data_IF_805135680798
#
_entry.id   IF_805135680798
#
_cell.length_a   1.000
_cell.length_b   1.000
_cell.length_c   1.000
_cell.angle_alpha   90.00
_cell.angle_beta   90.00
_cell.angle_gamma   90.00
#
_symmetry.space_group_name_H-M   'P 1'
#
loop_
_entity.id
_entity.type
_entity.pdbx_description
1 polymer ?
#
# COMPACT_ATOMS: atom_id res chain seq x y z
N UNK A 1 -1.02 4.62 13.87
CA UNK A 1 -1.03 3.19 14.24
C UNK A 1 -1.69 2.59 13.39
N UNK A 2 -2.80 2.64 13.41
CA UNK A 2 -3.48 1.80 12.78
C UNK A 2 -3.97 1.92 11.05
N UNK A 3 -3.24 2.44 10.32
CA UNK A 3 -2.86 2.82 8.92
C UNK A 3 -1.90 2.01 8.31
N UNK A 4 -0.74 2.09 9.56
CA UNK A 4 0.43 0.69 9.28
C UNK A 4 0.24 -0.59 9.54
N UNK A 5 -1.05 -1.03 10.30
CA UNK A 5 -1.41 -2.45 10.76
C UNK A 5 -2.12 -2.57 9.24
N UNK A 6 -3.27 -1.73 8.35
CA UNK A 6 -3.97 -1.84 7.38
C UNK A 6 -3.09 -2.05 6.36
N UNK A 7 -2.13 -1.10 5.98
CA UNK A 7 -1.01 -1.29 5.30
C UNK A 7 -0.11 -2.83 5.33
N UNK A 8 0.31 -3.12 6.41
CA UNK A 8 0.90 -4.60 6.83
C UNK A 8 0.01 -5.33 6.15
N UNK A 9 -1.28 -5.10 6.65
CA UNK A 9 -2.49 -6.58 6.08
C UNK A 9 -2.37 -6.58 4.22
N UNK A 10 -2.37 -5.40 3.85
CA UNK A 10 -2.66 -5.16 2.47
C UNK A 10 -1.63 -5.91 1.65
N UNK A 11 -0.02 -5.65 1.96
CA UNK A 11 0.97 -6.01 1.41
C UNK A 11 1.05 -7.64 1.54
N UNK A 12 -0.12 -8.31 2.52
CA UNK A 12 0.03 -10.36 2.54
C UNK A 12 -0.88 -10.51 1.11
N UNK A 13 -1.76 -9.49 1.02
CA UNK A 13 -2.63 -9.97 0.21
C UNK A 13 -2.91 -9.62 -1.41
N UNK A 14 -1.85 -8.24 -1.52
CA UNK A 14 -1.98 -7.52 -2.75
C UNK A 14 -0.60 -7.65 -3.23
N UNK A 15 -0.13 -7.91 -4.39
CA UNK A 15 1.04 -7.45 -5.23
C UNK A 15 2.12 -5.66 -5.00
N UNK A 16 1.25 -5.22 -5.24
CA UNK A 16 1.38 -3.67 -4.58
C UNK A 16 0.15 -3.25 -3.80
N UNK A 17 0.79 -2.51 -2.62
CA UNK A 17 0.47 -1.73 -1.73
C UNK A 17 1.65 -0.29 -1.44
N UNK A 18 1.04 0.98 -1.87
CA UNK A 18 1.48 2.06 -1.79
C UNK A 18 0.62 2.99 -0.83
N UNK A 19 0.99 3.27 0.29
CA UNK A 19 0.46 4.19 1.15
C UNK A 19 0.56 5.62 1.33
N UNK A 20 -0.20 6.18 2.03
CA UNK A 20 -0.19 8.01 2.30
C UNK A 20 1.12 8.15 2.25
N UNK A 21 2.35 7.37 3.12
CA UNK A 21 3.54 8.13 2.96
C UNK A 21 4.59 8.19 2.05
N UNK A 22 3.98 7.44 0.80
CA UNK A 22 4.91 6.85 -0.02
C UNK A 22 5.46 8.39 -1.04
N UNK A 23 4.23 8.73 -1.65
CA UNK A 23 4.14 10.25 -2.13
C UNK A 23 3.44 10.94 -2.01
N UNK A 24 3.20 12.20 -2.42
CA UNK A 24 1.75 13.52 -2.62
C UNK A 24 1.03 12.48 -3.52
N UNK A 25 0.65 11.95 -4.08
CA UNK A 25 -0.41 11.31 -4.90
C UNK A 25 -1.42 10.33 -4.16
N UNK A 26 -0.80 9.67 -3.19
CA UNK A 26 -1.31 8.72 -1.87
C UNK A 26 -1.41 9.25 -0.86
N UNK A 27 -1.32 10.81 -0.82
CA UNK A 27 -0.88 10.82 0.70
C UNK A 27 -3.03 10.99 1.62
N UNK A 28 -3.70 10.54 0.98
CA UNK A 28 -4.90 10.62 1.52
C UNK A 28 -5.61 8.91 1.09
N UNK A 29 -5.16 7.88 0.36
CA UNK A 29 -5.61 7.21 0.10
C UNK A 29 -4.33 5.83 -0.05
N UNK A 30 -4.75 4.14 0.03
CA UNK A 30 -4.13 3.06 -0.62
C UNK A 30 -4.14 2.58 -1.72
N UNK A 31 -3.11 3.03 -2.43
CA UNK A 31 -3.11 2.13 -4.24
C UNK A 31 -2.94 0.50 -3.91
N UNK A 32 -3.59 -0.20 -4.46
CA UNK A 32 -3.35 -1.38 -4.13
C UNK A 32 -3.77 -2.14 -5.22
N UNK A 33 -2.74 -2.74 -5.88
CA UNK A 33 -2.97 -3.65 -7.32
C UNK A 33 -2.11 -5.44 -7.34
N UNK A 34 -3.14 -5.78 -8.56
CA UNK A 34 -2.52 -7.56 -8.55
C UNK A 34 -1.57 -7.81 -9.45
N UNK A 35 -0.80 -7.03 -10.31
CA UNK A 35 -0.13 -7.34 -11.27
C UNK A 35 0.97 -7.85 -11.43
N UNK A 36 2.35 -7.89 -12.07
CA UNK A 36 3.10 -8.57 -11.87
C UNK A 36 4.23 -8.26 -11.08
N UNK A 37 4.13 -7.03 -10.72
CA UNK A 37 5.45 -6.83 -9.65
C UNK A 37 4.98 -6.47 -8.28
N UNK A 38 6.19 -6.78 -7.72
CA UNK A 38 5.76 -6.35 -5.96
C UNK A 38 6.36 -5.51 -5.26
N UNK A 39 5.62 -4.53 -4.53
CA UNK A 39 6.11 -3.84 -3.79
C UNK A 39 5.45 -2.91 -2.98
N UNK A 40 6.06 -2.79 -1.61
CA UNK A 40 5.04 -2.57 -0.36
C UNK A 40 6.10 -1.49 0.19
N UNK A 41 5.24 0.09 -0.07
CA UNK A 41 5.61 1.13 0.39
C UNK A 41 4.63 2.09 0.86
#
# INVERSE_FOLDING_TARGET
>A
RFLRLVQEAACDSFNTTLGPRYNAAHRDHFHVDMGLFRMCR
#
